data_IF_189928808689
#
_entry.id   IF_189928808689
#
_cell.length_a   1.000
_cell.length_b   1.000
_cell.length_c   1.000
_cell.angle_alpha   90.00
_cell.angle_beta   90.00
_cell.angle_gamma   90.00
#
_symmetry.space_group_name_H-M   'P 1'
#
loop_
_entity.id
_entity.type
_entity.pdbx_description
1 polymer ?
#
# COMPACT_ATOMS: atom_id res chain seq x y z
N UNK A 1 14.91 -16.57 -15.14
CA UNK A 1 14.66 -14.98 -15.12
C UNK A 1 14.17 -15.14 -13.76
N UNK A 2 14.98 -14.46 -12.88
CA UNK A 2 15.31 -14.48 -11.48
C UNK A 2 13.96 -13.43 -10.93
N UNK A 3 12.81 -14.34 -10.56
CA UNK A 3 11.94 -14.15 -9.73
C UNK A 3 12.26 -13.93 -7.92
N UNK A 4 14.00 -13.86 -7.92
CA UNK A 4 14.43 -14.24 -6.19
C UNK A 4 14.45 -13.36 -5.30
N UNK A 5 13.57 -12.64 -5.68
CA UNK A 5 13.00 -11.61 -4.52
C UNK A 5 11.65 -11.01 -4.28
N UNK A 6 10.69 -11.55 -5.58
CA UNK A 6 9.57 -11.01 -5.03
C UNK A 6 8.83 -12.25 -3.66
N UNK A 7 8.00 -11.69 -2.53
CA UNK A 7 7.57 -12.33 -2.06
C UNK A 7 6.22 -12.79 -2.59
N UNK A 8 6.19 -14.33 -2.54
CA UNK A 8 5.18 -15.14 -2.75
C UNK A 8 4.36 -15.46 -1.70
N UNK A 9 3.13 -14.54 -2.19
CA UNK A 9 1.74 -15.42 -1.40
C UNK A 9 1.53 -16.38 -1.10
N UNK A 10 1.85 -17.25 0.22
CA UNK A 10 1.04 -18.82 0.42
C UNK A 10 0.21 -18.86 0.32
N UNK A 11 -0.42 -20.69 -0.06
CA UNK A 11 -1.92 -21.04 -0.29
C UNK A 11 -2.56 -21.06 0.92
N UNK A 12 -2.28 -20.63 2.51
CA UNK A 12 -2.43 -21.17 3.48
C UNK A 12 -2.78 -19.38 3.40
N UNK A 13 -2.20 -18.16 3.46
CA UNK A 13 -2.23 -16.46 3.66
C UNK A 13 -3.65 -16.51 2.74
N UNK A 14 -3.61 -16.92 1.18
CA UNK A 14 -4.56 -16.98 0.43
C UNK A 14 -6.07 -17.23 0.99
N UNK A 15 -5.86 -18.28 1.25
CA UNK A 15 -7.39 -19.22 1.75
C UNK A 15 -7.72 -18.12 3.34
N UNK A 16 -6.51 -18.07 4.10
CA UNK A 16 -7.07 -17.16 5.05
C UNK A 16 -7.69 -16.35 5.12
N UNK A 17 -7.18 -15.49 4.20
CA UNK A 17 -7.59 -13.98 3.82
C UNK A 17 -9.34 -13.61 3.31
N UNK A 18 -9.21 -15.11 2.36
CA UNK A 18 -10.60 -15.17 1.70
C UNK A 18 -11.48 -15.61 3.10
N UNK A 19 -10.97 -16.65 3.76
CA UNK A 19 -12.02 -16.73 4.92
C UNK A 19 -12.29 -15.51 4.96
N UNK A 20 -11.51 -14.51 5.66
CA UNK A 20 -11.46 -13.58 6.60
C UNK A 20 -12.64 -12.35 6.09
N UNK A 21 -12.52 -12.64 4.73
CA UNK A 21 -13.57 -11.42 3.85
C UNK A 21 -15.03 -11.90 3.77
N UNK A 22 -15.30 -13.59 4.07
CA UNK A 22 -16.23 -14.06 4.34
C UNK A 22 -16.86 -13.60 5.72
N UNK A 23 -16.21 -13.30 6.23
CA UNK A 23 -16.33 -13.07 7.47
C UNK A 23 -16.86 -11.61 8.17
N UNK A 24 -16.83 -11.05 7.14
CA UNK A 24 -16.74 -9.25 6.81
C UNK A 24 -15.41 -8.76 8.01
N UNK A 25 -14.64 -9.34 8.04
CA UNK A 25 -13.18 -9.01 8.46
C UNK A 25 -12.34 -8.48 7.95
N UNK A 26 -10.97 -7.97 8.48
CA UNK A 26 -9.73 -7.78 7.38
C UNK A 26 -8.60 -8.04 8.51
N UNK A 27 -7.43 -8.43 7.88
CA UNK A 27 -6.15 -8.28 8.66
C UNK A 27 -6.13 -7.29 10.20
N UNK A 28 -5.94 -5.90 9.65
CA UNK A 28 -6.18 -5.09 10.12
C UNK A 28 -7.13 -4.22 11.07
N UNK A 29 -8.47 -5.20 10.85
CA UNK A 29 -9.36 -4.68 11.67
C UNK A 29 -10.51 -3.34 11.15
N UNK A 30 -9.94 -3.20 10.03
CA UNK A 30 -10.43 -1.52 9.09
C UNK A 30 -11.89 -2.24 8.55
N UNK A 31 -12.84 -1.31 8.23
CA UNK A 31 -13.70 -1.74 7.53
C UNK A 31 -13.48 -1.82 5.76
N UNK A 32 -14.33 -2.43 4.95
CA UNK A 32 -14.41 -2.35 3.81
C UNK A 32 -14.13 -1.24 3.30
N UNK A 33 -14.35 -0.37 3.02
CA UNK A 33 -14.73 1.56 2.68
C UNK A 33 -14.05 2.70 3.25
N UNK A 34 -12.77 1.65 4.15
CA UNK A 34 -12.08 2.41 5.34
C UNK A 34 -10.81 2.12 4.99
N UNK A 35 -9.81 3.98 4.89
CA UNK A 35 -8.73 4.18 4.21
C UNK A 35 -7.63 4.39 5.23
N UNK A 36 -6.72 4.04 4.85
CA UNK A 36 -4.94 4.46 5.86
C UNK A 36 -5.35 5.73 6.57
N UNK A 37 -4.72 6.14 7.42
CA UNK A 37 -4.35 7.21 8.13
C UNK A 37 -3.11 7.87 7.00
N UNK A 38 -3.74 9.04 6.13
CA UNK A 38 -3.06 10.52 4.89
C UNK A 38 -2.16 11.10 6.53
N UNK A 39 -0.75 11.11 5.81
CA UNK A 39 -0.15 12.40 6.49
C UNK A 39 0.69 12.99 5.47
N UNK A 40 0.50 14.31 5.11
CA UNK A 40 1.12 15.15 3.89
C UNK A 40 2.25 16.04 4.68
N UNK A 41 3.18 16.16 4.49
CA UNK A 41 4.55 16.68 5.09
C UNK A 41 5.47 17.30 3.93
N UNK A 42 5.60 18.49 4.49
CA UNK A 42 6.67 19.43 2.93
C UNK A 42 8.08 19.38 4.17
N UNK A 43 8.85 19.73 2.56
CA UNK A 43 10.35 19.91 3.26
C UNK A 43 10.77 21.07 2.99
N UNK A 44 11.83 21.55 3.24
CA UNK A 44 12.47 23.03 3.51
C UNK A 44 12.09 23.96 1.60
N UNK A 45 12.46 23.00 1.31
CA UNK A 45 12.46 23.37 -0.46
C UNK A 45 11.04 23.74 -0.83
N UNK A 46 10.85 24.47 -1.83
CA UNK A 46 9.02 24.31 -2.35
C UNK A 46 9.01 22.93 -3.25
N UNK A 47 8.19 22.82 -3.48
CA UNK A 47 7.76 21.56 -4.38
C UNK A 47 8.30 20.24 -3.56
N UNK A 48 8.78 20.33 -2.13
CA UNK A 48 9.44 19.21 -1.86
C UNK A 48 8.04 18.58 -1.12
N UNK A 49 7.53 17.20 -1.03
CA UNK A 49 6.59 16.79 -0.51
C UNK A 49 6.62 15.18 0.29
N UNK A 50 6.46 14.91 1.09
CA UNK A 50 6.67 13.68 1.72
C UNK A 50 5.06 13.60 2.24
N UNK A 51 4.42 11.92 1.65
CA UNK A 51 3.07 11.35 1.67
C UNK A 51 3.38 10.00 2.78
N UNK A 52 2.85 10.16 3.58
CA UNK A 52 2.67 8.68 4.17
C UNK A 52 1.09 8.22 4.19
N UNK A 53 0.82 7.01 3.70
CA UNK A 53 -0.58 6.36 3.83
C UNK A 53 -0.13 5.32 4.63
N UNK A 54 -0.68 5.21 5.91
CA UNK A 54 -0.25 4.32 7.03
C UNK A 54 1.48 3.96 6.83
N UNK A 55 1.68 2.97 6.50
CA UNK A 55 3.32 2.77 6.11
C UNK A 55 3.68 2.69 5.02
N UNK A 56 2.61 2.76 4.06
CA UNK A 56 3.35 3.35 2.42
C UNK A 56 3.75 4.59 2.70
N UNK A 57 5.27 5.11 2.20
CA UNK A 57 5.60 6.39 2.39
C UNK A 57 6.19 5.96 0.65
N UNK A 58 5.97 7.61 0.67
CA UNK A 58 6.32 8.13 -0.49
C UNK A 58 6.94 9.56 -0.98
N UNK A 59 7.90 10.27 -1.42
CA UNK A 59 8.62 11.61 -1.51
C UNK A 59 8.34 11.97 -3.23
N UNK A 60 7.72 13.04 -2.78
CA UNK A 60 7.44 14.03 -4.65
C UNK A 60 8.03 14.63 -4.33
N UNK A 61 9.56 15.25 -5.58
CA UNK A 61 10.03 16.29 -5.82
C UNK A 61 9.36 16.61 -6.82
N UNK A 62 9.40 17.76 -7.12
CA UNK A 62 8.61 18.84 -8.19
C UNK A 62 9.91 19.71 -8.39
N UNK A 63 10.69 19.93 -10.00
CA UNK A 63 11.63 20.45 -10.22
C UNK A 63 11.36 21.31 -11.60
N UNK A 64 12.09 22.59 -12.30
CA UNK A 64 11.40 23.05 -13.15
C UNK A 64 12.68 23.10 -14.31
N UNK A 65 12.96 23.26 -15.07
CA UNK A 65 13.74 23.71 -16.26
C UNK A 65 13.37 24.28 -17.63
N UNK A 66 14.35 25.17 -18.14
CA UNK A 66 13.81 26.04 -19.28
C UNK A 66 14.36 25.03 -20.78
N UNK A 67 13.12 24.71 -21.08
CA UNK A 67 13.83 23.50 -22.80
C UNK A 67 12.36 24.58 -23.66
N UNK A 68 13.05 23.68 -24.98
CA UNK A 68 12.23 24.10 -26.42
C UNK A 68 10.87 23.40 -26.32
N UNK A 69 9.74 24.37 -26.10
CA UNK A 69 8.39 23.70 -26.60
C UNK A 69 8.49 22.85 -27.93
N UNK A 70 7.79 21.87 -27.96
CA UNK A 70 7.21 20.55 -28.80
C UNK A 70 6.71 21.27 -29.93
N UNK A 71 7.26 20.92 -31.06
CA UNK A 71 6.99 21.67 -32.59
C UNK A 71 5.28 21.14 -32.68
N UNK A 72 4.64 20.16 -32.34
CA UNK A 72 3.01 19.85 -32.35
C UNK A 72 2.41 21.24 -31.18
N UNK A 73 3.12 22.05 -30.40
CA UNK A 73 2.50 22.66 -29.34
C UNK A 73 3.58 24.11 -29.06
N UNK A 74 3.77 24.93 -29.69
CA UNK A 74 4.44 25.78 -29.24
C UNK A 74 4.50 26.91 -28.26
N UNK A 75 3.10 26.63 -27.95
CA UNK A 75 2.77 27.44 -27.09
C UNK A 75 2.45 27.08 -25.34
N UNK A 76 2.45 25.99 -25.13
CA UNK A 76 2.42 25.08 -24.11
C UNK A 76 3.89 24.50 -23.55
N UNK A 77 3.99 24.67 -22.33
CA UNK A 77 4.63 24.00 -21.15
C UNK A 77 5.39 22.57 -21.15
N UNK A 78 6.20 22.27 -20.93
CA UNK A 78 6.27 20.15 -20.83
C UNK A 78 6.07 19.88 -19.66
N UNK A 79 5.31 18.95 -19.27
CA UNK A 79 5.29 18.12 -17.85
C UNK A 79 5.47 16.87 -18.07
N UNK A 80 6.76 16.54 -17.04
CA UNK A 80 7.32 15.08 -17.24
C UNK A 80 7.11 14.77 -15.48
N UNK A 81 6.39 13.29 -15.92
CA UNK A 81 6.04 12.81 -14.50
C UNK A 81 7.07 11.32 -14.62
N UNK A 82 7.68 11.48 -14.04
CA UNK A 82 8.70 9.74 -13.34
C UNK A 82 8.29 9.31 -11.69
N UNK A 83 8.09 8.28 -12.02
CA UNK A 83 7.79 6.80 -10.78
C UNK A 83 9.05 6.20 -10.86
N UNK A 84 10.00 6.58 -9.54
CA UNK A 84 11.30 5.51 -9.43
C UNK A 84 10.91 4.42 -7.89
N UNK A 85 11.04 2.98 -8.11
CA UNK A 85 10.83 2.09 -7.35
C UNK A 85 11.81 1.64 -6.86
N UNK A 86 12.25 2.07 -5.83
CA UNK A 86 13.91 1.92 -5.28
C UNK A 86 13.73 0.34 -4.10
N UNK A 87 14.65 -0.14 -4.56
CA UNK A 87 15.10 -1.62 -3.80
C UNK A 87 14.94 -1.28 -2.04
N UNK A 88 14.84 0.44 -1.93
CA UNK A 88 14.16 0.56 -0.46
C UNK A 88 12.79 0.11 -0.31
N UNK A 89 12.04 0.60 -1.76
CA UNK A 89 10.24 0.05 -1.14
C UNK A 89 10.43 -1.34 -1.04
N UNK A 90 11.31 -2.35 -1.64
CA UNK A 90 10.57 -3.26 -1.54
C UNK A 90 11.85 -4.24 -2.23
N UNK A 91 12.20 -5.27 -1.67
CA UNK A 91 13.34 -5.84 -1.96
C UNK A 91 13.59 -6.54 -3.68
N UNK A 92 12.46 -6.52 -4.02
CA UNK A 92 12.07 -7.00 -5.28
C UNK A 92 12.70 -5.89 -6.31
N UNK A 93 12.16 -4.64 -5.98
CA UNK A 93 12.40 -3.64 -6.91
C UNK A 93 13.95 -3.54 -7.62
N UNK A 94 14.31 -3.71 -8.54
CA UNK A 94 15.83 -3.63 -8.89
C UNK A 94 15.71 -2.11 -9.65
N UNK A 95 17.41 -1.66 -9.18
CA UNK A 95 17.13 -0.11 -9.86
C UNK A 95 17.38 0.02 -11.50
N UNK A 96 17.26 0.87 -12.10
CA UNK A 96 17.46 1.25 -13.44
C UNK A 96 17.12 0.21 -14.11
N UNK A 97 16.08 -1.19 -13.80
CA UNK A 97 15.13 -1.77 -14.76
C UNK A 97 13.71 -1.12 -14.29
N UNK A 98 13.01 -0.75 -15.58
CA UNK A 98 11.12 -0.30 -15.50
C UNK A 98 10.66 -1.52 -15.19
N UNK A 99 9.90 -1.93 -14.11
CA UNK A 99 9.02 -3.02 -13.89
C UNK A 99 7.47 -2.83 -14.48
N UNK A 100 6.84 -3.64 -14.78
CA UNK A 100 5.88 -3.41 -15.68
C UNK A 100 4.50 -2.76 -14.64
N UNK A 101 5.05 -3.18 -13.18
CA UNK A 101 4.21 -1.95 -12.37
C UNK A 101 4.60 -0.91 -12.21
N UNK A 102 5.90 -0.52 -12.80
CA UNK A 102 6.62 1.10 -13.09
C UNK A 102 6.15 1.55 -14.10
N UNK A 103 5.75 0.76 -15.20
CA UNK A 103 4.96 1.36 -16.49
C UNK A 103 4.00 1.59 -15.81
N UNK A 104 3.08 0.72 -15.55
CA UNK A 104 1.88 0.76 -15.04
C UNK A 104 0.61 1.90 -14.36
N UNK A 105 2.34 2.06 -13.28
CA UNK A 105 1.68 3.36 -12.01
C UNK A 105 1.61 4.72 -13.05
N UNK A 106 2.92 4.87 -13.30
CA UNK A 106 3.44 6.11 -14.83
C UNK A 106 2.24 6.42 -15.32
N UNK A 107 2.06 5.64 -16.03
CA UNK A 107 0.69 5.56 -17.30
C UNK A 107 -0.40 6.25 -16.63
N UNK A 108 -0.74 5.56 -15.58
CA UNK A 108 -1.81 5.52 -14.67
C UNK A 108 -1.68 7.71 -14.05
N UNK A 109 -0.80 7.63 -13.68
CA UNK A 109 -0.57 8.94 -13.39
C UNK A 109 -0.71 10.18 -14.37
N UNK A 110 -0.02 9.98 -15.38
CA UNK A 110 0.43 10.64 -16.56
C UNK A 110 -1.25 10.76 -16.65
N UNK A 111 -2.69 9.65 -17.26
CA UNK A 111 -3.37 9.91 -17.69
C UNK A 111 -4.43 10.81 -16.52
N UNK A 112 -4.01 10.85 -15.48
CA UNK A 112 -4.91 11.39 -13.80
C UNK A 112 -4.44 12.93 -14.39
N UNK A 113 -3.34 13.37 -14.42
CA UNK A 113 -3.35 14.58 -14.27
C UNK A 113 -2.83 15.32 -15.60
N UNK A 114 -2.29 14.50 -16.96
CA UNK A 114 -1.92 15.20 -18.09
C UNK A 114 -3.25 14.95 -18.86
N UNK A 115 -3.84 13.92 -18.85
CA UNK A 115 -5.00 13.79 -19.66
C UNK A 115 -5.69 14.61 -18.84
N UNK A 116 -6.18 14.72 -18.16
CA UNK A 116 -7.52 15.61 -17.26
C UNK A 116 -6.68 17.29 -17.57
N UNK A 117 -6.09 17.30 -18.32
CA UNK A 117 -5.57 18.99 -17.92
C UNK A 117 -5.31 19.67 -16.91
N UNK A 118 -5.13 19.17 -15.40
CA UNK A 118 -4.83 19.91 -14.21
C UNK A 118 -4.19 20.94 -14.28
N UNK A 119 -2.83 20.55 -14.63
CA UNK A 119 -2.08 22.00 -14.69
C UNK A 119 -2.25 22.57 -15.94
N UNK A 120 -2.14 24.05 -15.80
CA UNK A 120 -2.28 25.14 -16.64
C UNK A 120 -0.55 25.14 -17.85
N UNK A 121 -0.66 24.29 -18.94
CA UNK A 121 0.52 24.35 -19.28
C UNK A 121 0.65 25.77 -19.98
N UNK A 122 -0.35 26.74 -20.77
CA UNK A 122 0.25 27.65 -21.41
C UNK A 122 0.60 28.47 -20.50
N UNK A 123 0.44 28.53 -19.38
CA UNK A 123 0.99 29.90 -18.24
C UNK A 123 2.37 29.64 -18.06
N UNK A 124 2.93 28.02 -18.85
CA UNK A 124 4.44 27.90 -18.58
C UNK A 124 5.00 28.00 -19.74
N UNK A 125 4.80 28.86 -20.94
CA UNK A 125 5.18 29.83 -22.06
C UNK A 125 5.78 30.48 -21.52
N UNK A 126 7.02 30.65 -22.01
CA UNK A 126 7.79 31.77 -21.74
C UNK A 126 8.07 32.76 -23.06
N UNK A 127 8.46 32.42 -23.99
CA UNK A 127 8.86 32.81 -25.35
C UNK A 127 7.95 31.77 -26.29
N UNK A 128 7.30 31.54 -27.57
CA UNK A 128 6.41 30.82 -28.32
C UNK A 128 7.18 30.69 -28.99
N UNK A 129 7.13 29.45 -29.37
CA UNK A 129 8.65 28.52 -30.07
C UNK A 129 10.04 28.44 -29.91
N UNK A 130 9.88 28.88 -28.74
CA UNK A 130 11.77 29.21 -28.35
C UNK A 130 11.85 28.58 -27.15
N UNK A 131 11.01 29.33 -25.63
CA UNK A 131 11.81 28.78 -24.48
C UNK A 131 10.25 28.55 -23.72
N UNK A 132 9.59 27.36 -23.07
CA UNK A 132 9.02 27.00 -22.03
C UNK A 132 9.64 26.62 -20.96
N UNK A 133 8.86 26.59 -19.62
CA UNK A 133 9.11 25.78 -18.63
C UNK A 133 8.49 24.60 -18.78
N UNK A 134 9.59 23.58 -18.66
CA UNK A 134 9.60 22.21 -18.59
C UNK A 134 9.58 21.59 -16.91
N UNK A 135 8.42 21.57 -16.27
CA UNK A 135 7.90 20.91 -14.98
C UNK A 135 8.61 19.57 -14.94
N UNK A 136 9.20 19.09 -14.02
CA UNK A 136 9.66 17.80 -14.05
C UNK A 136 9.16 17.52 -12.49
N UNK A 137 8.33 16.07 -12.17
CA UNK A 137 7.69 15.79 -11.06
C UNK A 137 8.51 14.15 -10.79
N UNK A 138 9.21 13.75 -10.05
CA UNK A 138 9.74 12.37 -9.92
C UNK A 138 9.25 12.25 -8.64
N UNK A 139 8.84 11.09 -8.31
CA UNK A 139 8.05 10.12 -7.31
C UNK A 139 8.83 8.80 -6.96
N UNK A 140 9.77 9.16 -5.58
CA UNK A 140 10.28 7.91 -5.13
C UNK A 140 10.01 7.46 -4.82
N UNK A 141 9.44 5.82 -4.16
CA UNK A 141 8.79 5.27 -3.38
C UNK A 141 9.52 4.79 -2.46
N UNK A 142 9.78 5.21 -1.34
CA UNK A 142 10.26 5.08 0.14
C UNK A 142 10.05 3.70 0.66
N UNK A 143 8.67 3.26 0.34
CA UNK A 143 7.74 2.14 1.79
C UNK A 143 7.09 1.54 1.07
N UNK A 144 7.03 0.31 0.53
CA UNK A 144 6.09 -0.67 -0.33
C UNK A 144 5.30 -1.24 0.66
N UNK A 145 3.70 -1.03 1.14
CA UNK A 145 2.94 -1.83 1.90
C UNK A 145 1.60 -1.84 1.57
N UNK A 146 1.55 -2.07 -0.02
CA UNK A 146 0.26 -1.72 -0.77
C UNK A 146 -0.17 -0.55 -1.00
N UNK A 147 -0.78 -0.34 -2.01
CA UNK A 147 -1.48 0.73 -2.97
C UNK A 147 -0.48 2.34 -2.99
N UNK A 148 0.00 1.77 -3.85
CA UNK A 148 1.62 2.59 -4.47
C UNK A 148 0.86 3.86 -4.86
N UNK A 149 -0.47 3.47 -5.94
CA UNK A 149 -1.22 4.78 -6.77
C UNK A 149 -1.65 5.45 -6.31
N UNK A 150 -2.26 5.22 -5.11
CA UNK A 150 -2.98 6.75 -4.42
C UNK A 150 -2.03 7.22 -3.87
N UNK A 151 -1.27 7.02 -3.21
CA UNK A 151 0.01 7.61 -2.38
C UNK A 151 1.02 8.43 -3.27
N UNK A 152 0.73 7.83 -4.35
CA UNK A 152 1.83 8.63 -5.38
C UNK A 152 0.90 10.03 -5.85
N UNK A 153 -0.38 9.83 -6.05
CA UNK A 153 -1.37 10.39 -6.63
C UNK A 153 -1.42 11.75 -5.75
N UNK A 154 -1.68 11.33 -4.69
CA UNK A 154 -1.53 12.81 -3.44
C UNK A 154 -0.37 13.51 -3.79
N UNK A 155 1.04 12.73 -3.39
CA UNK A 155 2.54 13.27 -3.54
C UNK A 155 2.45 13.91 -4.31
N UNK A 156 2.08 13.41 -5.64
CA UNK A 156 2.42 14.54 -6.61
C UNK A 156 1.56 15.26 -7.32
N UNK A 157 0.78 15.61 -6.67
CA UNK A 157 -0.44 16.56 -6.13
C UNK A 157 -0.39 18.13 -5.98
N UNK A 158 0.36 17.18 -4.27
CA UNK A 158 0.63 17.98 -3.18
C UNK A 158 2.21 18.41 -3.28
N UNK A 159 2.97 17.92 -4.59
CA UNK A 159 4.03 18.67 -4.49
C UNK A 159 3.75 19.58 -5.28
N UNK A 160 3.05 18.94 -6.59
CA UNK A 160 2.99 20.42 -7.91
C UNK A 160 2.27 21.93 -7.12
N UNK A 161 1.22 21.55 -6.30
CA UNK A 161 0.53 22.26 -5.98
C UNK A 161 1.17 23.42 -4.99
N UNK A 162 2.51 22.35 -4.45
CA UNK A 162 3.05 23.28 -3.03
C UNK A 162 4.31 24.35 -4.01
N UNK A 163 4.62 23.12 -5.10
CA UNK A 163 5.77 24.55 -6.03
C UNK A 163 5.36 25.50 -6.56
N UNK A 164 6.94 26.09 -6.21
CA UNK A 164 6.99 27.49 -6.73
C UNK A 164 8.21 28.01 -7.92
N UNK A 165 7.84 28.33 -8.91
CA UNK A 165 8.81 28.84 -9.95
C UNK A 165 9.47 29.99 -9.78
N UNK A 166 10.96 30.17 -10.10
CA UNK A 166 11.56 31.36 -10.41
C UNK A 166 10.24 32.63 -11.46
N UNK A 167 10.53 33.72 -11.41
CA UNK A 167 10.10 34.80 -11.90
C UNK A 167 11.33 34.84 -12.62
N UNK A 168 10.51 35.74 -14.15
CA UNK A 168 11.78 35.87 -15.67
C UNK A 168 10.87 36.71 -16.19
N UNK A 169 11.94 37.53 -16.38
CA UNK A 169 11.51 39.05 -17.16
C UNK A 169 11.96 38.67 -18.79
N UNK A 170 11.22 39.08 -19.62
CA UNK A 170 11.79 39.06 -20.97
C UNK A 170 11.81 40.03 -21.49
N UNK A 171 13.12 40.70 -21.54
CA UNK A 171 13.38 42.30 -22.73
C UNK A 171 13.17 41.72 -23.93
N UNK A 172 12.10 41.37 -24.70
CA UNK A 172 11.97 41.16 -26.03
C UNK A 172 13.45 39.64 -26.82
N UNK A 173 14.75 40.02 -26.51
CA UNK A 173 15.81 39.15 -26.95
C UNK A 173 16.19 38.61 -25.56
N UNK A 174 16.52 39.21 -24.24
CA UNK A 174 17.11 39.00 -23.55
C UNK A 174 16.30 38.41 -22.48
N UNK A 175 16.35 36.96 -21.87
CA UNK A 175 15.88 36.22 -21.06
C UNK A 175 16.49 36.22 -19.66
N UNK A 176 16.23 37.02 -18.94
CA UNK A 176 16.75 37.04 -16.84
C UNK A 176 15.60 36.73 -16.19
N UNK A 177 16.47 35.33 -15.46
CA UNK A 177 15.58 34.51 -14.37
C UNK A 177 16.11 35.18 -13.28
N UNK A 178 15.12 35.75 -12.40
CA UNK A 178 15.28 36.10 -11.04
C UNK A 178 15.57 35.08 -9.97
N UNK A 179 16.63 35.43 -9.08
CA UNK A 179 16.41 34.54 -7.74
C UNK A 179 15.59 34.49 -7.03
N UNK A 180 15.22 33.55 -6.33
CA UNK A 180 14.66 33.57 -4.97
C UNK A 180 14.57 35.07 -3.99
N UNK A 181 15.97 35.22 -4.04
CA UNK A 181 16.49 36.67 -3.37
C UNK A 181 15.51 37.58 -4.08
N UNK A 182 15.58 37.95 -5.19
CA UNK A 182 15.95 39.17 -5.91
C UNK A 182 13.96 38.94 -6.28
N UNK A 183 13.07 38.29 -6.40
CA UNK A 183 11.82 38.41 -6.61
C UNK A 183 11.19 37.10 -5.65
N UNK A 184 9.89 37.40 -5.46
CA UNK A 184 8.92 36.41 -4.95
C UNK A 184 8.54 35.01 -5.93
N UNK A 185 9.03 34.14 -5.64
CA UNK A 185 8.40 32.58 -6.24
C UNK A 185 7.08 32.65 -7.04
N UNK A 186 6.86 31.97 -7.87
CA UNK A 186 5.24 32.21 -8.54
C UNK A 186 4.72 30.76 -8.54
N UNK A 187 3.58 30.83 -8.38
CA UNK A 187 3.13 29.37 -7.72
C UNK A 187 2.97 29.03 -9.44
N UNK A 188 2.69 27.67 -9.55
CA UNK A 188 2.09 26.49 -10.95
C UNK A 188 0.74 26.92 -10.44
N UNK A 189 -0.13 27.42 -11.78
CA UNK A 189 -1.55 27.14 -11.86
C UNK A 189 -2.27 25.85 -11.76
N UNK A 190 -2.86 25.61 -10.93
CA UNK A 190 -3.70 24.40 -10.91
C UNK A 190 -5.61 24.51 -11.44
N UNK A 191 -5.45 23.90 -12.00
CA UNK A 191 -7.16 24.14 -12.47
C UNK A 191 -8.16 23.45 -11.27
N UNK A 192 -7.82 21.87 -11.23
CA UNK A 192 -8.27 20.99 -10.51
C UNK A 192 -7.70 19.67 -9.87
N UNK A 193 -8.13 19.60 -9.33
CA UNK A 193 -7.28 18.66 -8.05
C UNK A 193 -7.87 16.67 -8.45
N UNK A 194 -6.28 16.23 -9.60
CA UNK A 194 -7.53 14.84 -9.51
C UNK A 194 -6.69 13.90 -8.74
N UNK A 195 -7.20 12.93 -7.96
CA UNK A 195 -6.47 12.40 -7.39
C UNK A 195 -6.92 10.61 -7.65
N UNK A 196 -5.82 9.61 -7.84
CA UNK A 196 -6.39 8.43 -7.59
C UNK A 196 -7.02 7.83 -6.33
N UNK A 197 -7.70 6.65 -6.71
CA UNK A 197 -8.54 6.21 -5.60
C UNK A 197 -8.25 4.59 -6.13
N UNK A 198 -8.44 3.57 -5.56
CA UNK A 198 -7.60 2.14 -5.71
C UNK A 198 -8.89 1.06 -4.75
N UNK A 199 -9.46 0.06 -5.46
CA UNK A 199 -9.81 -0.76 -4.73
C UNK A 199 -9.63 -2.02 -5.23
N UNK A 200 -9.45 -2.96 -4.34
CA UNK A 200 -9.14 -4.80 -4.74
C UNK A 200 -10.36 -5.25 -4.60
N UNK A 201 -10.74 -5.96 -5.54
CA UNK A 201 -11.88 -7.07 -6.19
C UNK A 201 -11.30 -8.52 -5.19
N UNK A 202 -12.29 -8.69 -4.83
CA UNK A 202 -12.52 -10.30 -4.79
C UNK A 202 -12.98 -10.96 -5.15
N UNK A 203 -13.41 -12.48 -5.17
CA UNK A 203 -14.54 -13.22 -5.94
C UNK A 203 -15.40 -12.85 -6.51
N UNK A 204 -14.77 -11.94 -7.66
CA UNK A 204 -15.11 -11.89 -9.10
C UNK A 204 -16.95 -10.26 -8.55
N UNK A 205 -16.09 -9.62 -7.38
CA UNK A 205 -17.04 -8.74 -7.25
C UNK A 205 -18.17 -8.33 -6.07
N UNK A 206 -17.93 -9.91 -5.34
CA UNK A 206 -18.60 -10.08 -3.90
C UNK A 206 -17.94 -9.00 -3.04
N UNK A 207 -16.83 -9.20 -2.97
CA UNK A 207 -16.33 -8.16 -2.02
C UNK A 207 -15.17 -7.28 -2.75
N UNK A 208 -15.66 -5.68 -2.39
CA UNK A 208 -14.73 -4.66 -2.68
C UNK A 208 -13.87 -3.91 -1.37
N UNK A 209 -12.71 -4.46 -1.01
CA UNK A 209 -12.05 -3.62 -0.33
C UNK A 209 -11.62 -2.31 -1.07
N UNK A 210 -11.83 -1.18 -0.26
CA UNK A 210 -10.87 0.12 -0.44
C UNK A 210 -9.24 0.13 -0.18
N UNK A 211 -8.37 0.99 -0.72
CA UNK A 211 -7.22 1.08 0.26
C UNK A 211 -6.31 -0.41 0.72
N UNK A 212 -6.08 -1.15 -0.59
CA UNK A 212 -5.76 -2.44 -0.05
C UNK A 212 -4.37 -2.55 0.30
N UNK A 213 -3.94 -3.51 1.25
CA UNK A 213 -2.74 -3.88 1.85
C UNK A 213 -1.57 -4.65 1.19
N UNK A 214 -0.14 -4.79 1.50
CA UNK A 214 0.55 -5.64 0.32
C UNK A 214 -0.25 -7.01 0.01
N UNK A 215 -0.88 -7.73 1.38
CA UNK A 215 -1.44 -9.13 1.10
C UNK A 215 -2.76 -9.32 0.11
N UNK A 216 -3.23 -7.99 0.40
CA UNK A 216 -4.98 -8.25 -0.10
C UNK A 216 -4.56 -7.65 -1.92
N UNK A 217 -3.35 -6.66 -1.58
CA UNK A 217 -3.18 -6.85 -3.55
C UNK A 217 -2.64 -7.71 -3.83
N UNK A 218 -1.53 -8.46 -3.47
CA UNK A 218 -1.12 -9.89 -3.91
C UNK A 218 -2.59 -11.34 -3.68
N UNK A 219 -3.62 -11.09 -3.22
CA UNK A 219 -4.81 -12.06 -3.39
C UNK A 219 -5.60 -11.50 -4.07
N UNK A 220 -5.76 -10.43 -4.73
CA UNK A 220 -7.07 -9.67 -5.28
C UNK A 220 -7.17 -10.47 -7.02
N UNK A 221 -8.36 -10.51 -6.96
CA UNK A 221 -8.07 -11.04 -8.72
C UNK A 221 -8.34 -10.12 -9.65
N UNK A 222 -8.88 -8.65 -9.25
CA UNK A 222 -8.54 -7.63 -10.34
C UNK A 222 -8.54 -6.55 -9.10
N UNK A 223 -7.91 -5.52 -9.47
CA UNK A 223 -7.85 -4.01 -9.00
C UNK A 223 -8.52 -2.74 -9.71
N UNK A 224 -9.31 -2.26 -9.35
CA UNK A 224 -10.02 -0.75 -10.03
C UNK A 224 -9.55 0.75 -9.21
N UNK A 225 -9.07 1.22 -9.73
CA UNK A 225 -8.54 2.49 -10.07
C UNK A 225 -9.32 3.26 -10.86
N UNK A 226 -9.45 4.61 -9.65
CA UNK A 226 -10.51 5.75 -10.56
C UNK A 226 -9.91 7.11 -9.70
N UNK A 227 -9.29 7.70 -11.29
CA UNK A 227 -9.14 8.90 -10.99
C UNK A 227 -10.39 10.19 -10.75
N UNK A 228 -10.14 10.68 -10.02
CA UNK A 228 -11.72 12.11 -9.33
C UNK A 228 -11.39 13.20 -9.39
N UNK A 229 -12.39 13.81 -9.96
CA UNK A 229 -11.33 15.87 -9.69
C UNK A 229 -12.31 16.02 -8.51
N UNK A 230 -11.91 17.33 -7.68
CA UNK A 230 -13.08 17.65 -6.80
C UNK A 230 -14.71 18.13 -7.15
N UNK A 231 -14.42 18.51 -8.69
CA UNK A 231 -16.09 18.76 -9.62
C UNK A 231 -16.55 17.27 -9.15
N UNK A 232 -16.51 16.03 -8.74
CA UNK A 232 -17.05 14.74 -8.90
C UNK A 232 -16.44 14.94 -10.33
N UNK A 233 -15.90 15.16 -11.44
CA UNK A 233 -15.24 14.46 -12.40
C UNK A 233 -14.84 13.13 -12.48
N UNK A 234 -15.39 12.15 -13.20
CA UNK A 234 -14.10 11.22 -13.85
C UNK A 234 -13.18 11.20 -15.03
N UNK A 235 -11.40 11.92 -14.03
CA UNK A 235 -10.04 12.32 -15.14
C UNK A 235 -10.30 10.83 -15.82
N UNK A 236 -9.79 9.66 -15.22
CA UNK A 236 -10.35 8.10 -15.62
C UNK A 236 -10.43 6.80 -14.86
N UNK A 237 -11.34 5.83 -15.68
CA UNK A 237 -11.19 4.68 -15.15
C UNK A 237 -9.91 3.22 -15.48
N UNK A 238 -9.50 2.40 -14.59
CA UNK A 238 -8.67 1.78 -14.90
C UNK A 238 -9.23 0.56 -14.17
N UNK A 239 -9.52 -0.61 -14.83
CA UNK A 239 -9.82 -1.91 -14.01
C UNK A 239 -8.67 -2.70 -14.74
N UNK A 240 -7.98 -3.13 -13.65
CA UNK A 240 -6.50 -4.07 -13.70
C UNK A 240 -7.26 -5.93 -13.30
N UNK A 241 -6.28 -6.81 -13.78
CA UNK A 241 -6.57 -8.43 -13.41
C UNK A 241 -7.97 -8.65 -14.37
N UNK A 242 -8.71 -10.18 -13.63
CA UNK A 242 -9.00 -10.69 -14.58
C UNK A 242 -10.55 -11.08 -14.28
N UNK A 243 -11.25 -10.16 -13.15
CA UNK A 243 -12.51 -10.24 -12.91
C UNK A 243 -13.41 -10.02 -13.98
N UNK A 244 -14.51 -10.36 -14.05
CA UNK A 244 -15.73 -10.43 -14.33
C UNK A 244 -16.51 -9.10 -13.43
N UNK A 245 -16.79 -8.14 -13.60
CA UNK A 245 -17.57 -7.28 -12.94
C UNK A 245 -18.98 -6.65 -13.50
N UNK A 246 -20.08 -6.79 -12.67
CA UNK A 246 -21.25 -6.12 -12.54
C UNK A 246 -20.82 -4.86 -12.82
N UNK A 247 -21.63 -3.94 -14.02
CA UNK A 247 -21.51 -2.44 -13.45
C UNK A 247 -22.11 -1.95 -12.85
N UNK A 248 -22.81 -1.98 -12.07
CA UNK A 248 -23.95 -1.28 -11.21
C UNK A 248 -22.34 -1.53 -9.37
N UNK A 249 -21.82 -2.24 -9.58
CA UNK A 249 -20.71 -2.50 -8.75
C UNK A 249 -19.97 -1.40 -9.08
N UNK A 250 -19.33 -0.91 -10.10
CA UNK A 250 -18.40 0.10 -10.71
C UNK A 250 -18.88 1.41 -10.10
N UNK A 251 -20.39 1.29 -10.38
CA UNK A 251 -21.09 2.88 -10.29
C UNK A 251 -21.44 3.07 -8.70
N UNK A 252 -21.53 1.85 -7.82
CA UNK A 252 -21.23 1.88 -6.25
C UNK A 252 -20.20 2.32 -5.85
N UNK A 253 -19.04 1.87 -5.99
CA UNK A 253 -17.91 2.26 -6.37
C UNK A 253 -17.37 3.53 -6.32
N UNK A 254 -17.70 4.30 -7.66
CA UNK A 254 -17.36 5.22 -8.25
C UNK A 254 -17.79 6.51 -7.15
N UNK A 255 -18.46 5.89 -6.22
CA UNK A 255 -19.50 7.17 -5.56
C UNK A 255 -19.15 7.31 -4.42
N UNK A 256 -18.50 6.03 -4.32
CA UNK A 256 -17.85 6.09 -2.48
C UNK A 256 -16.68 6.66 -2.85
N UNK A 257 -15.98 6.68 -3.90
CA UNK A 257 -14.65 7.12 -4.21
C UNK A 257 -15.07 9.13 -4.20
N UNK A 258 -15.94 9.25 -4.85
CA UNK A 258 -15.90 10.67 -5.21
C UNK A 258 -16.23 11.01 -3.58
N UNK A 259 -16.69 10.93 -2.84
CA UNK A 259 -16.85 11.23 -1.56
C UNK A 259 -15.59 10.99 -0.72
N UNK A 260 -14.75 10.07 -0.83
CA UNK A 260 -13.57 9.80 0.02
C UNK A 260 -12.55 10.96 -0.84
N UNK A 261 -12.70 11.25 -2.37
CA UNK A 261 -11.98 11.98 -3.04
C UNK A 261 -11.50 13.44 -2.85
N UNK A 262 -12.97 13.86 -2.15
CA UNK A 262 -12.65 15.23 -1.88
C UNK A 262 -12.36 15.14 -0.30
N UNK A 263 -12.64 14.52 0.43
CA UNK A 263 -11.65 14.32 1.65
C UNK A 263 -9.84 14.63 1.54
N UNK A 264 -9.88 13.62 0.54
CA UNK A 264 -8.02 13.64 0.47
C UNK A 264 -7.75 15.23 -0.38
N UNK A 265 -8.95 15.78 -1.12
CA UNK A 265 -8.53 17.15 -1.58
C UNK A 265 -8.67 18.08 -0.95
N UNK A 266 -9.66 18.10 -0.05
CA UNK A 266 -9.25 19.23 1.22
C UNK A 266 -8.44 18.71 2.28
N UNK A 267 -7.82 17.83 2.10
CA UNK A 267 -6.83 17.64 2.95
C UNK A 267 -5.13 17.87 2.71
N UNK A 268 -5.44 17.60 1.44
CA UNK A 268 -4.25 18.62 0.66
C UNK A 268 -4.19 20.05 0.45
N UNK A 269 -4.76 20.65 0.54
CA UNK A 269 -5.81 22.19 0.56
C UNK A 269 -5.17 22.57 1.89
N UNK A 270 -5.33 21.88 3.02
CA UNK A 270 -6.16 22.47 4.66
C UNK A 270 -3.92 22.32 4.79
N UNK A 271 -3.48 21.54 4.40
CA UNK A 271 -1.91 21.06 4.42
C UNK A 271 -1.02 22.16 3.96
N UNK A 272 -1.24 22.80 2.44
CA UNK A 272 -0.39 23.74 2.21
C UNK A 272 -0.97 24.67 2.71
N UNK A 273 -2.02 25.45 2.86
CA UNK A 273 -2.34 26.74 3.67
C UNK A 273 -1.54 26.51 5.03
N UNK A 274 -1.70 25.23 5.86
CA UNK A 274 -0.77 25.60 7.22
C UNK A 274 0.72 25.65 6.70
N UNK A 275 1.22 25.08 6.02
CA UNK A 275 2.08 25.16 5.24
C UNK A 275 2.94 26.95 5.01
N UNK A 276 2.26 27.49 4.04
CA UNK A 276 2.64 28.93 3.56
C UNK A 276 2.29 30.00 4.90
N UNK A 277 1.24 29.89 5.66
CA UNK A 277 1.36 30.23 7.10
C UNK A 277 2.48 29.52 7.78
N UNK A 278 2.86 29.00 8.37
CA UNK A 278 4.28 28.61 8.93
C UNK A 278 5.62 29.12 8.43
N UNK A 279 5.44 28.86 6.52
CA UNK A 279 6.68 29.39 5.86
C UNK A 279 6.27 31.31 6.07
N UNK A 280 5.16 31.75 6.21
CA UNK A 280 5.69 33.31 6.72
C UNK A 280 5.72 33.91 7.84
N UNK A 281 5.25 32.69 8.54
CA UNK A 281 5.76 33.24 10.36
C UNK A 281 6.99 32.46 10.57
N UNK A 282 8.14 32.60 9.68
CA UNK A 282 9.07 31.95 9.91
C UNK A 282 9.60 30.80 10.49
N UNK A 283 8.69 30.27 11.22
CA UNK A 283 8.64 28.81 11.82
C UNK A 283 9.79 27.70 11.53
N UNK A 284 10.51 27.26 11.60
CA UNK A 284 11.17 26.03 11.41
C UNK A 284 10.62 24.94 10.72
N UNK A 285 11.41 24.67 9.67
CA UNK A 285 10.84 24.08 8.14
C UNK A 285 11.04 22.65 7.70
N UNK A 286 11.03 21.84 7.36
CA UNK A 286 11.03 20.41 6.93
C UNK A 286 10.47 19.01 8.00
N UNK A 287 10.59 18.05 7.26
CA UNK A 287 10.31 16.57 7.47
C UNK A 287 10.66 16.34 9.54
N UNK A 288 11.81 17.09 10.10
CA UNK A 288 12.17 16.83 11.17
C UNK A 288 11.46 17.85 12.01
N UNK A 289 10.42 18.64 11.47
CA UNK A 289 9.60 19.61 12.54
C UNK A 289 8.36 18.33 13.13
N UNK A 290 8.39 17.94 13.96
CA UNK A 290 7.57 17.15 14.75
C UNK A 290 7.37 18.42 15.06
N UNK A 291 5.64 18.76 14.64
CA UNK A 291 4.81 19.53 15.33
C UNK A 291 4.39 18.89 17.07
N UNK A 292 5.31 19.46 18.16
CA UNK A 292 4.79 18.72 19.24
C UNK A 292 3.12 18.55 19.60
N UNK A 293 3.04 17.80 19.38
CA UNK A 293 1.49 17.14 19.26
C UNK A 293 0.99 16.33 18.52
N UNK A 294 1.60 14.72 18.56
CA UNK A 294 1.50 13.88 18.02
C UNK A 294 2.20 12.76 18.07
N UNK A 295 3.38 12.71 18.39
CA UNK A 295 4.45 11.89 18.51
C UNK A 295 4.59 11.17 19.54
N UNK A 296 3.56 10.27 19.96
CA UNK A 296 4.21 9.57 21.33
C UNK A 296 2.89 8.33 21.23
N UNK A 297 2.94 8.18 20.27
CA UNK A 297 1.42 6.72 20.05
C UNK A 297 2.27 5.84 18.81
N UNK A 298 3.13 6.34 17.91
CA UNK A 298 3.93 5.26 16.58
C UNK A 298 5.03 4.18 17.35
N UNK A 299 5.25 4.10 18.36
CA UNK A 299 6.07 2.60 19.03
C UNK A 299 4.71 2.25 20.16
N UNK A 300 3.64 1.84 19.69
CA UNK A 300 3.08 0.97 20.48
C UNK A 300 3.96 -0.55 20.75
N UNK A 301 4.40 -0.72 21.66
CA UNK A 301 4.61 -2.19 22.20
C UNK A 301 3.00 -2.90 21.27
N UNK A 302 4.47 -4.30 20.71
CA UNK A 302 3.88 -5.42 20.58
C UNK A 302 3.67 -6.18 22.11
N UNK A 303 2.50 -5.69 22.40
CA UNK A 303 2.00 -6.47 23.46
C UNK A 303 1.13 -7.28 23.13
N UNK A 304 2.02 -8.73 23.33
CA UNK A 304 1.34 -9.76 23.12
C UNK A 304 0.04 -9.68 23.40
N UNK A 305 -0.99 -10.13 22.46
CA UNK A 305 -2.38 -9.71 22.40
C UNK A 305 -2.50 -11.43 23.58
N UNK A 306 -2.63 -11.64 24.80
CA UNK A 306 -2.87 -12.47 25.48
C UNK A 306 -4.37 -13.07 24.99
N UNK A 307 -3.66 -14.28 24.71
CA UNK A 307 -4.83 -15.03 24.14
C UNK A 307 -5.72 -15.48 25.30
N UNK A 308 -7.00 -14.57 25.07
CA UNK A 308 -8.17 -15.38 26.52
C UNK A 308 -8.65 -16.39 26.04
N UNK A 309 -8.46 -17.69 26.60
CA UNK A 309 -8.92 -18.92 26.57
C UNK A 309 -10.60 -18.50 26.72
N UNK A 310 -11.33 -18.90 25.06
CA UNK A 310 -12.94 -18.42 25.40
C UNK A 310 -13.43 -19.96 26.13
N UNK A 311 -13.86 -19.38 27.49
CA UNK A 311 -14.62 -20.23 28.35
C UNK A 311 -15.76 -20.90 27.47
N UNK A 312 -15.46 -22.10 26.94
CA UNK A 312 -17.06 -22.94 26.89
C UNK A 312 -18.27 -23.01 27.87
N UNK A 313 -19.32 -22.48 28.04
CA UNK A 313 -20.02 -22.99 29.02
C UNK A 313 -20.11 -24.33 28.88
N UNK A 314 -19.92 -24.94 29.96
CA UNK A 314 -20.02 -26.58 30.00
C UNK A 314 -21.56 -26.88 31.32
N UNK A 315 -22.58 -27.46 30.25
CA UNK A 315 -23.80 -27.78 31.49
C UNK A 315 -23.46 -28.88 33.18
N UNK A 316 -23.75 -28.56 33.59
CA UNK A 316 -23.50 -29.29 35.41
C UNK A 316 -23.62 -31.02 34.91
N UNK A 317 -22.71 -31.89 35.69
CA UNK A 317 -23.10 -32.94 36.63
C UNK A 317 -21.92 -33.35 37.07
N UNK A 318 -22.27 -33.17 38.39
CA UNK A 318 -21.74 -33.80 39.65
C UNK A 318 -20.63 -34.52 39.78
N UNK A 319 -19.81 -32.89 40.96
CA UNK A 319 -19.63 -33.39 42.30
C UNK A 319 -18.24 -34.25 42.22
N UNK A 320 -17.24 -34.05 42.70
CA UNK A 320 -15.96 -33.80 43.72
C UNK A 320 -15.27 -32.57 44.77
N UNK A 321 -14.91 -32.86 45.54
CA UNK A 321 -15.02 -31.47 46.82
C UNK A 321 -13.16 -31.06 46.04
N UNK A 322 -12.80 -29.33 46.12
CA UNK A 322 -11.63 -28.92 45.79
C UNK A 322 -10.68 -28.91 46.77
N UNK A 323 -9.57 -29.78 46.26
CA UNK A 323 -8.31 -29.28 46.76
C UNK A 323 -7.52 -28.29 46.56
N UNK A 324 -7.19 -27.07 47.83
CA UNK A 324 -6.89 -25.69 47.47
C UNK A 324 -5.41 -25.48 46.86
N UNK A 325 -5.25 -24.65 45.84
CA UNK A 325 -3.60 -24.70 45.23
C UNK A 325 -3.12 -23.13 46.07
N UNK A 326 -1.75 -23.94 46.68
CA UNK A 326 -1.14 -23.63 47.88
C UNK A 326 0.15 -22.98 46.54
N UNK A 327 0.35 -21.80 46.85
CA UNK A 327 1.43 -20.77 46.60
C UNK A 327 1.67 -20.39 45.07
N UNK A 328 1.38 -19.31 44.75
CA UNK A 328 2.12 -18.28 43.51
C UNK A 328 3.50 -18.09 43.49
N UNK A 329 3.88 -18.44 42.27
CA UNK A 329 5.59 -18.01 42.49
C UNK A 329 5.76 -16.48 42.74
N UNK A 330 6.14 -16.35 43.59
CA UNK A 330 7.17 -14.34 43.78
C UNK A 330 7.92 -14.67 43.01
N UNK A 331 7.67 -13.01 42.59
CA UNK A 331 8.60 -12.72 41.36
C UNK A 331 9.38 -11.62 41.85
N UNK A 332 10.27 -11.60 42.36
CA UNK A 332 11.40 -10.13 43.19
C UNK A 332 11.61 -9.49 42.15
N UNK A 333 10.79 -8.38 41.68
CA UNK A 333 11.91 -7.36 41.34
C UNK A 333 12.75 -6.37 41.67
N UNK A 334 14.14 -6.61 40.81
CA UNK A 334 15.24 -6.03 41.32
C UNK A 334 15.89 -4.91 40.43
N UNK A 335 15.68 -3.73 40.41
CA UNK A 335 15.60 -2.83 39.67
C UNK A 335 14.90 -2.65 37.77
N UNK A 336 15.13 -1.39 37.03
CA UNK A 336 14.48 -1.40 35.83
C UNK A 336 15.47 -2.42 34.66
N UNK A 337 14.42 -3.46 34.49
CA UNK A 337 14.61 -3.76 32.50
C UNK A 337 15.38 -4.83 32.72
N UNK A 338 15.43 -6.08 33.87
CA UNK A 338 15.42 -7.43 33.75
C UNK A 338 15.19 -8.07 34.59
N UNK A 339 14.43 -9.37 33.96
CA UNK A 339 14.33 -10.49 34.82
C UNK A 339 14.36 -11.28 34.37
N UNK A 340 14.98 -12.29 35.40
CA UNK A 340 15.96 -13.59 35.51
C UNK A 340 15.29 -14.92 36.07
N UNK A 341 14.32 -15.54 35.88
CA UNK A 341 13.93 -16.71 36.53
C UNK A 341 15.34 -17.88 37.08
N UNK A 342 15.10 -17.45 38.60
CA UNK A 342 15.76 -18.48 39.15
C UNK A 342 15.13 -19.82 39.34
N UNK A 343 15.91 -20.84 39.04
CA UNK A 343 15.33 -22.30 39.32
C UNK A 343 15.86 -22.69 41.05
N UNK A 344 14.90 -22.52 41.42
CA UNK A 344 14.83 -23.33 43.22
C UNK A 344 15.39 -24.51 43.01
N UNK A 345 16.56 -25.01 43.09
CA UNK A 345 17.42 -26.39 43.52
C UNK A 345 16.51 -26.55 44.74
N UNK A 346 15.85 -28.08 44.76
CA UNK A 346 15.38 -28.69 45.53
C UNK A 346 16.69 -30.09 45.60
N UNK A 347 17.58 -29.75 46.38
CA UNK A 347 18.65 -30.94 46.72
C UNK A 347 17.30 -32.42 46.73
N UNK A 348 17.88 -33.55 46.37
CA UNK A 348 17.41 -34.71 46.42
C UNK A 348 16.49 -35.32 45.16
N UNK A 349 16.81 -35.29 43.94
CA UNK A 349 16.16 -36.09 43.08
C UNK A 349 17.09 -37.02 42.05
N UNK A 350 18.30 -38.08 42.35
CA UNK A 350 18.89 -38.50 40.79
C UNK A 350 18.04 -38.84 39.58
N UNK A 351 18.27 -38.13 38.56
CA UNK A 351 17.13 -38.84 37.70
C UNK A 351 18.18 -39.41 36.87
N UNK A 352 18.44 -40.79 36.52
CA UNK A 352 19.67 -41.33 35.92
C UNK A 352 18.49 -41.63 34.59
N UNK A 353 19.35 -41.08 33.50
CA UNK A 353 19.34 -41.31 32.15
C UNK A 353 19.58 -42.76 32.20
N UNK A 354 18.36 -43.07 31.54
CA UNK A 354 18.29 -45.34 30.65
C UNK A 354 18.32 -44.42 29.44
N UNK A 355 18.59 -45.01 28.48
CA UNK A 355 19.05 -44.62 26.77
C UNK A 355 18.73 -45.86 26.54
N UNK A 356 17.36 -46.45 25.99
CA UNK A 356 17.21 -47.37 25.98
C UNK A 356 17.04 -47.40 24.36
N UNK A 357 18.03 -48.36 23.47
CA UNK A 357 18.44 -48.08 22.32
C UNK A 357 17.30 -49.73 21.58
N UNK A 358 16.70 -49.10 21.10
CA UNK A 358 15.60 -50.31 20.24
C UNK A 358 14.88 -50.06 19.46
N UNK A 359 15.06 -50.10 17.92
CA UNK A 359 14.77 -49.95 16.68
C UNK A 359 13.61 -51.25 16.64
N UNK A 360 11.97 -50.69 16.23
CA UNK A 360 10.96 -51.93 15.26
C UNK A 360 10.10 -50.67 14.88
N UNK A 361 10.06 -51.23 13.71
CA UNK A 361 8.43 -50.76 12.86
C UNK A 361 7.63 -50.43 12.87
N UNK A 362 7.28 -49.07 12.19
CA UNK A 362 6.23 -48.35 12.13
C UNK A 362 5.00 -49.28 11.23
N UNK A 363 4.48 -50.00 11.99
CA UNK A 363 2.95 -51.08 11.01
C UNK A 363 2.03 -50.12 10.20
N UNK A 364 2.10 -50.26 8.96
CA UNK A 364 1.44 -48.78 8.44
C UNK A 364 -0.43 -50.03 8.31
N UNK A 365 -1.40 -49.76 9.32
CA UNK A 365 -2.35 -50.52 9.30
C UNK A 365 -3.53 -49.88 8.05
N UNK A 366 -3.51 -50.73 7.27
CA UNK A 366 -4.01 -50.90 6.23
C UNK A 366 -5.52 -51.11 7.09
N UNK A 367 -6.53 -50.31 6.89
CA UNK A 367 -8.03 -50.65 7.36
C UNK A 367 -9.10 -51.19 5.90
N UNK A 368 -9.72 -52.61 5.95
CA UNK A 368 -10.49 -52.88 5.32
C UNK A 368 -11.61 -51.91 4.52
N UNK A 369 -11.18 -51.67 3.33
CA UNK A 369 -12.37 -51.38 3.00
C UNK A 369 -13.61 -51.75 2.24
N UNK A 370 -14.69 -51.37 3.11
CA UNK A 370 -16.02 -52.12 2.93
C UNK A 370 -16.80 -51.60 1.37
N UNK A 371 -17.10 -52.88 0.59
CA UNK A 371 -17.69 -52.98 -0.56
C UNK A 371 -18.89 -52.77 -0.40
N UNK A 372 -19.41 -51.13 -0.70
CA UNK A 372 -20.53 -50.93 -1.09
C UNK A 372 -20.75 -51.55 -2.34
N UNK A 373 -21.85 -52.90 -2.96
CA UNK A 373 -23.00 -52.98 -3.91
C UNK A 373 -23.89 -52.02 -3.88
N UNK A 374 -23.20 -51.55 -5.47
CA UNK A 374 -24.45 -50.60 -6.40
C UNK A 374 -24.78 -51.51 -7.20
N UNK A 375 -26.41 -51.35 -7.06
CA UNK A 375 -26.94 -52.59 -8.59
C UNK A 375 -27.39 -51.69 -9.24
N UNK A 376 -27.25 -52.63 -10.71
CA UNK A 376 -26.78 -51.66 -11.63
C UNK A 376 -28.04 -50.77 -12.61
N UNK A 377 -27.85 -49.87 -13.11
CA UNK A 377 -28.51 -49.46 -14.22
C UNK A 377 -28.18 -48.59 -15.51
N UNK A 378 -27.89 -49.48 -16.62
CA UNK A 378 -27.98 -48.72 -17.73
C UNK A 378 -27.21 -47.67 -18.00
N UNK A 379 -25.71 -47.68 -18.89
CA UNK A 379 -25.55 -46.57 -20.04
C UNK A 379 -24.24 -46.63 -20.58
N UNK A 380 -24.59 -47.01 -21.97
CA UNK A 380 -23.27 -47.66 -22.84
C UNK A 380 -22.08 -46.13 -23.14
N UNK A 381 -20.89 -46.60 -23.43
CA UNK A 381 -19.98 -46.10 -24.55
C UNK A 381 -19.12 -44.92 -23.58
N UNK A 382 -17.76 -45.28 -24.33
CA UNK A 382 -16.55 -44.85 -24.67
C UNK A 382 -15.15 -44.69 -23.54
N UNK A 383 -13.96 -45.84 -24.02
CA UNK A 383 -13.09 -46.27 -23.42
C UNK A 383 -11.93 -45.01 -23.75
N UNK A 384 -11.63 -44.26 -22.95
CA UNK A 384 -10.14 -43.89 -23.81
C UNK A 384 -8.47 -44.05 -22.99
N UNK A 385 -7.98 -44.77 -23.50
CA UNK A 385 -7.25 -45.81 -22.86
C UNK A 385 -5.63 -44.58 -22.68
N UNK A 386 -5.09 -44.32 -21.38
CA UNK A 386 -3.77 -43.56 -20.95
C UNK A 386 -2.77 -44.36 -21.21
N UNK A 387 -1.83 -44.32 -21.63
CA UNK A 387 -0.43 -45.42 -21.72
C UNK A 387 0.50 -44.36 -20.93
N UNK A 388 0.61 -45.25 -19.79
CA UNK A 388 1.87 -45.26 -18.59
C UNK A 388 2.99 -44.83 -19.55
N UNK A 389 3.83 -43.86 -18.77
CA UNK A 389 5.01 -43.23 -19.35
C UNK A 389 6.39 -44.41 -18.95
N UNK A 390 6.16 -45.83 -18.53
CA UNK A 390 7.56 -46.43 -18.30
C UNK A 390 7.67 -47.69 -18.82
N UNK A 391 7.78 -47.56 -20.15
CA UNK A 391 9.35 -48.11 -21.23
C UNK A 391 9.67 -47.64 -21.77
N UNK A 392 10.84 -47.41 -21.68
CA UNK A 392 11.93 -46.99 -23.08
C UNK A 392 13.28 -47.94 -22.14
N UNK A 393 13.44 -48.80 -22.86
CA UNK A 393 14.75 -49.46 -23.00
C UNK A 393 14.65 -50.51 -24.27
N UNK A 394 14.98 -49.61 -25.47
CA UNK A 394 16.36 -50.31 -25.84
C UNK A 394 16.82 -49.69 -27.45
#
# INVERSE_FOLDING_TARGET
MSRIRETVITNCERKFLMKCLSDWTRLDGRSFDEFRPLRVEFGKDWGSCYVSLGKTRVLAQTSCEIQQPKSSRPSEGILNINIELNPLAAPHFEPGRQSELSVRLNRLLEKCVKDSKAVDLESLCIKTNEKVWALRVDINVINHEGNILDCASIAMLASLAHFRRPDVTCDGEEFIIHSYQQRDPIPTVIHHYPVCITYSIFNGGEFVVADPSLTEEGSADATLTIGLNGFKELCGLHLGGKAELMPHVILNTVTKATHRANIVIEEIKTSIKIDNEARTKKLPLGFHTERKGGANSDVSEISLHHWQEIKKSKKKKNKQKPVEPTESPQIKVIGEGLAVHVPQEKPDRQESWIVDSSDDDLMIVEKPREQILLHDSDSEEENVIILDSSQRND
#
